data_IF_720561439297
#
_entry.id   IF_720561439297
#
_cell.length_a   1.000
_cell.length_b   1.000
_cell.length_c   1.000
_cell.angle_alpha   90.00
_cell.angle_beta   90.00
_cell.angle_gamma   90.00
#
_symmetry.space_group_name_H-M   'P 1'
#
loop_
_entity.id
_entity.type
_entity.pdbx_description
1 polymer ?
#
# COMPACT_ATOMS: atom_id res chain seq x y z
N UNK A 1 -68.99 17.55 -50.19
CA UNK A 1 -67.77 18.57 -49.92
C UNK A 1 -67.97 17.42 -48.87
N UNK A 2 -67.19 15.97 -48.35
CA UNK A 2 -66.12 15.40 -49.54
C UNK A 2 -64.62 15.70 -48.33
N UNK A 3 -64.15 14.43 -48.10
CA UNK A 3 -62.68 14.40 -47.61
C UNK A 3 -62.20 14.85 -46.50
N UNK A 4 -62.28 13.57 -45.21
CA UNK A 4 -61.16 13.65 -44.33
C UNK A 4 -61.69 12.68 -43.58
N UNK A 5 -61.42 11.37 -44.29
CA UNK A 5 -61.61 9.75 -43.81
C UNK A 5 -61.24 8.86 -44.35
N UNK A 6 -59.92 8.93 -44.86
CA UNK A 6 -59.55 7.82 -45.70
C UNK A 6 -57.44 8.06 -45.24
N UNK A 7 -57.17 9.01 -44.15
CA UNK A 7 -55.91 8.40 -43.56
C UNK A 7 -55.24 7.93 -42.68
N UNK A 8 -56.46 8.23 -41.56
CA UNK A 8 -56.23 7.81 -40.49
C UNK A 8 -56.30 5.83 -39.75
N UNK A 9 -56.76 5.24 -41.01
CA UNK A 9 -57.03 3.86 -40.97
C UNK A 9 -55.86 3.36 -41.58
N UNK A 10 -54.71 3.73 -42.36
CA UNK A 10 -54.09 2.96 -43.43
C UNK A 10 -52.58 3.01 -42.62
N UNK A 11 -52.44 4.16 -41.96
CA UNK A 11 -51.24 4.18 -40.95
C UNK A 11 -50.85 2.93 -39.68
N UNK A 12 -51.92 2.77 -39.14
CA UNK A 12 -52.08 2.03 -37.84
C UNK A 12 -52.04 0.00 -38.75
N UNK A 13 -52.02 -0.35 -39.72
CA UNK A 13 -52.07 -1.65 -40.38
C UNK A 13 -50.85 -1.73 -40.45
N UNK A 14 -49.72 -0.78 -40.81
CA UNK A 14 -48.04 -1.72 -41.56
C UNK A 14 -47.27 -0.96 -40.26
N UNK A 15 -46.76 -1.07 -39.40
CA UNK A 15 -45.58 -1.43 -39.17
C UNK A 15 -45.47 -2.58 -37.07
N UNK A 16 -46.32 -3.87 -37.88
CA UNK A 16 -45.88 -5.04 -37.26
C UNK A 16 -44.99 -5.88 -38.20
N UNK A 17 -44.17 -5.35 -38.68
CA UNK A 17 -43.15 -6.50 -39.19
C UNK A 17 -42.09 -7.07 -38.12
N UNK A 18 -42.84 -8.03 -37.55
CA UNK A 18 -41.50 -8.88 -36.52
C UNK A 18 -40.76 -9.27 -37.66
N UNK A 19 -39.51 -8.48 -37.64
CA UNK A 19 -38.30 -8.79 -38.03
C UNK A 19 -37.53 -10.47 -37.40
N UNK A 20 -37.87 -11.42 -38.38
CA UNK A 20 -38.11 -13.10 -37.85
C UNK A 20 -36.46 -12.93 -37.93
N UNK A 21 -35.58 -12.16 -38.55
CA UNK A 21 -34.00 -11.91 -38.79
C UNK A 21 -33.32 -11.78 -37.52
N UNK A 22 -34.14 -10.80 -36.12
CA UNK A 22 -33.52 -9.97 -35.03
C UNK A 22 -33.85 -10.81 -34.05
N UNK A 23 -35.19 -11.61 -34.20
CA UNK A 23 -35.22 -12.80 -32.99
C UNK A 23 -34.52 -13.96 -33.03
N UNK A 24 -34.03 -13.61 -34.39
CA UNK A 24 -33.16 -14.94 -34.94
C UNK A 24 -31.71 -14.89 -34.06
N UNK A 25 -31.25 -13.64 -34.27
CA UNK A 25 -29.78 -13.00 -33.77
C UNK A 25 -29.47 -13.43 -32.04
N UNK A 26 -30.81 -12.73 -31.76
CA UNK A 26 -31.07 -12.88 -30.16
C UNK A 26 -31.03 -14.34 -29.83
N UNK A 27 -31.42 -15.66 -30.34
CA UNK A 27 -31.85 -16.38 -30.06
C UNK A 27 -30.59 -17.29 -29.96
N UNK A 28 -29.66 -17.04 -31.29
CA UNK A 28 -28.36 -17.68 -31.71
C UNK A 28 -27.45 -17.02 -30.46
N UNK A 29 -27.36 -15.83 -30.06
CA UNK A 29 -26.77 -15.31 -29.51
C UNK A 29 -26.77 -15.68 -27.66
N UNK A 30 -27.87 -16.57 -27.09
CA UNK A 30 -28.22 -16.23 -26.05
C UNK A 30 -27.56 -18.20 -25.82
N UNK A 31 -27.91 -18.97 -27.13
CA UNK A 31 -27.33 -20.28 -27.26
C UNK A 31 -26.01 -19.92 -27.40
N UNK A 32 -25.09 -19.33 -27.60
CA UNK A 32 -23.81 -19.29 -28.15
C UNK A 32 -22.96 -18.95 -26.68
N UNK A 33 -23.87 -17.74 -25.91
CA UNK A 33 -23.34 -17.67 -24.95
C UNK A 33 -23.60 -19.18 -23.54
N UNK A 34 -24.87 -19.70 -23.61
CA UNK A 34 -24.79 -21.24 -22.84
C UNK A 34 -24.49 -21.92 -23.17
N UNK A 35 -23.18 -21.96 -24.36
CA UNK A 35 -22.95 -23.14 -24.70
C UNK A 35 -21.17 -23.20 -24.39
N UNK A 36 -20.64 -22.24 -23.88
CA UNK A 36 -19.29 -22.03 -23.57
C UNK A 36 -19.32 -22.97 -22.57
N UNK A 37 -18.57 -23.98 -22.32
CA UNK A 37 -17.63 -25.15 -21.20
C UNK A 37 -17.87 -24.76 -20.01
N UNK A 38 -18.47 -24.75 -19.06
CA UNK A 38 -18.40 -24.37 -17.77
C UNK A 38 -16.95 -25.07 -17.45
N UNK A 39 -16.62 -23.80 -16.82
CA UNK A 39 -14.46 -24.22 -16.17
C UNK A 39 -15.07 -25.58 -15.33
N UNK A 40 -14.28 -26.87 -15.75
CA UNK A 40 -14.72 -28.34 -14.83
C UNK A 40 -13.88 -27.84 -13.44
N UNK A 41 -14.73 -27.92 -12.40
CA UNK A 41 -14.17 -27.47 -11.30
C UNK A 41 -12.27 -27.91 -10.79
N UNK A 42 -11.89 -28.59 -11.77
CA UNK A 42 -10.77 -28.69 -11.98
C UNK A 42 -10.06 -27.40 -11.81
N UNK A 43 -10.11 -26.78 -13.55
CA UNK A 43 -10.06 -25.51 -14.11
C UNK A 43 -10.12 -24.68 -13.06
N UNK A 44 -11.25 -24.46 -12.51
CA UNK A 44 -11.74 -23.24 -11.99
C UNK A 44 -10.83 -23.46 -10.52
N UNK A 45 -10.39 -24.36 -9.63
CA UNK A 45 -9.75 -24.24 -8.33
C UNK A 45 -8.07 -24.09 -9.11
N UNK A 46 -7.95 -24.40 -9.97
CA UNK A 46 -6.44 -24.28 -10.96
C UNK A 46 -6.47 -22.69 -10.48
N UNK A 47 -7.67 -21.82 -11.52
CA UNK A 47 -7.68 -20.61 -12.04
C UNK A 47 -8.02 -19.75 -10.03
N UNK A 48 -7.95 -20.06 -9.42
CA UNK A 48 -8.34 -19.40 -7.60
C UNK A 48 -7.22 -19.65 -7.46
N UNK A 49 -6.55 -20.73 -7.40
CA UNK A 49 -5.01 -20.94 -6.86
C UNK A 49 -4.03 -19.82 -7.68
N UNK A 50 -3.94 -19.73 -9.12
CA UNK A 50 -3.41 -19.31 -9.66
C UNK A 50 -3.57 -17.70 -9.52
N UNK A 51 -4.94 -17.00 -9.32
CA UNK A 51 -5.15 -15.86 -9.26
C UNK A 51 -4.60 -15.36 -7.48
N UNK A 52 -4.84 -16.60 -6.35
CA UNK A 52 -4.33 -16.31 -5.01
C UNK A 52 -2.97 -15.85 -5.38
N UNK A 53 -2.23 -16.88 -5.92
CA UNK A 53 -0.77 -16.66 -5.85
C UNK A 53 -0.13 -15.64 -5.99
N UNK A 54 -0.83 -14.94 -7.28
CA UNK A 54 -0.51 -13.87 -7.81
C UNK A 54 -0.89 -12.64 -7.41
N UNK A 55 -2.17 -12.86 -6.58
CA UNK A 55 -2.79 -11.70 -5.83
C UNK A 55 -1.77 -11.59 -4.44
N UNK A 56 -0.99 -12.94 -3.63
CA UNK A 56 -0.32 -12.68 -2.73
C UNK A 56 0.93 -12.40 -3.22
N UNK A 57 1.91 -12.53 -4.10
CA UNK A 57 2.79 -12.20 -4.86
C UNK A 57 2.72 -10.67 -4.89
N UNK A 58 1.68 -10.05 -5.71
CA UNK A 58 1.57 -8.67 -5.83
C UNK A 58 1.57 -7.73 -4.47
N UNK A 59 1.17 -8.38 -3.34
CA UNK A 59 0.82 -7.71 -2.28
C UNK A 59 2.39 -7.81 -1.63
N UNK A 60 2.90 -8.72 -1.53
CA UNK A 60 4.04 -8.84 -0.97
C UNK A 60 5.23 -8.25 -1.66
N UNK A 61 5.23 -7.66 -2.62
CA UNK A 61 6.34 -7.32 -3.81
C UNK A 61 5.51 -5.60 -3.62
N UNK A 62 4.49 -5.41 -3.28
CA UNK A 62 4.17 -3.89 -2.81
C UNK A 62 4.15 -3.59 -1.41
N UNK A 63 4.37 -4.67 -0.70
CA UNK A 63 4.80 -4.26 0.62
C UNK A 63 6.50 -3.89 0.94
N UNK A 64 7.18 -4.82 0.44
CA UNK A 64 8.56 -4.91 -0.34
C UNK A 64 9.45 -3.42 -0.70
N UNK A 65 8.81 -3.29 -1.88
CA UNK A 65 8.66 -1.84 -2.38
C UNK A 65 8.49 -0.72 -1.31
N UNK A 66 7.30 -0.84 -0.72
CA UNK A 66 7.29 0.56 0.29
C UNK A 66 7.82 0.38 0.90
N UNK A 67 8.26 -0.57 1.71
CA UNK A 67 9.45 -1.05 3.02
C UNK A 67 11.36 -0.71 2.09
N UNK A 68 11.10 -1.11 1.09
CA UNK A 68 12.60 -0.31 0.85
C UNK A 68 12.32 1.47 0.66
N UNK A 69 11.45 1.71 -0.06
CA UNK A 69 11.25 3.28 -0.11
C UNK A 69 11.16 4.17 1.28
N UNK A 70 10.54 3.39 2.50
CA UNK A 70 10.54 4.18 3.93
C UNK A 70 12.11 3.73 4.34
N UNK A 71 12.89 3.14 3.87
CA UNK A 71 13.73 2.67 4.32
C UNK A 71 15.00 4.23 4.14
N UNK A 72 14.75 4.93 3.26
CA UNK A 72 15.32 5.94 2.09
C UNK A 72 14.92 7.43 2.96
N UNK A 73 15.22 8.43 3.66
CA UNK A 73 14.97 9.51 4.19
C UNK A 73 14.30 10.23 3.14
N UNK A 74 13.19 11.15 3.16
CA UNK A 74 12.02 12.07 2.48
C UNK A 74 11.60 11.22 1.53
N UNK A 75 12.15 10.06 0.94
CA UNK A 75 11.77 8.97 0.10
C UNK A 75 10.29 8.50 0.95
N UNK A 76 10.39 7.81 1.80
CA UNK A 76 9.42 7.93 2.47
C UNK A 76 8.14 8.67 3.20
N UNK A 77 8.14 9.77 2.54
CA UNK A 77 7.10 10.47 2.29
C UNK A 77 6.17 9.69 1.39
N UNK A 78 6.89 9.09 0.28
CA UNK A 78 6.03 7.84 -0.81
C UNK A 78 5.52 7.53 -0.68
N UNK A 79 5.86 6.31 0.53
CA UNK A 79 5.27 5.83 1.24
C UNK A 79 4.26 5.86 2.49
N UNK A 80 4.15 6.57 2.36
CA UNK A 80 3.24 7.76 3.08
C UNK A 80 2.15 7.62 2.83
N UNK A 81 2.41 8.76 1.98
CA UNK A 81 1.16 9.31 0.58
C UNK A 81 0.74 7.92 0.12
N UNK A 82 1.42 6.83 -0.15
CA UNK A 82 0.64 5.81 -0.64
C UNK A 82 -0.14 5.15 0.56
N UNK A 83 0.42 4.97 1.60
CA UNK A 83 -0.82 5.15 2.81
C UNK A 83 -2.16 5.51 3.01
N UNK A 84 -1.40 7.12 3.08
CA UNK A 84 -2.53 8.07 2.83
C UNK A 84 -3.94 7.85 1.83
N UNK A 85 -3.58 7.27 0.56
CA UNK A 85 -4.21 6.94 -0.78
C UNK A 85 -4.98 6.00 -0.82
N UNK A 86 -4.53 4.85 0.23
CA UNK A 86 -5.33 3.81 0.24
C UNK A 86 -6.41 3.84 0.88
N UNK A 87 -6.13 4.84 2.33
CA UNK A 87 -7.15 4.92 3.01
C UNK A 87 -8.86 5.69 2.89
N UNK A 88 -7.91 7.04 2.01
CA UNK A 88 -8.71 8.15 1.21
C UNK A 88 -9.66 7.43 0.36
N UNK A 89 -9.06 6.21 -0.81
CA UNK A 89 -10.00 6.03 -1.93
C UNK A 89 -10.83 4.51 -1.38
N UNK A 90 -10.44 4.60 -0.03
CA UNK A 90 -11.53 3.37 0.79
C UNK A 90 -12.63 4.49 0.94
N UNK A 91 -12.28 5.58 2.06
CA UNK A 91 -13.03 6.62 2.45
C UNK A 91 -14.07 7.23 1.96
N UNK A 92 -13.56 7.23 0.31
CA UNK A 92 -14.55 7.87 -0.72
C UNK A 92 -15.55 6.84 -1.13
N UNK A 93 -15.31 5.35 -1.15
CA UNK A 93 -16.35 4.17 -1.59
C UNK A 93 -15.62 3.18 -2.70
N UNK A 94 -14.37 3.59 -2.93
CA UNK A 94 -14.15 2.61 -3.99
C UNK A 94 -13.95 1.05 -3.14
N UNK A 95 -13.64 -0.05 -4.25
CA UNK A 95 -13.62 -1.24 -4.10
C UNK A 95 -12.03 -1.39 -2.94
N UNK A 96 -12.07 -2.66 -2.82
CA UNK A 96 -11.18 -2.85 -1.78
C UNK A 96 -9.67 -3.22 -3.08
N UNK A 97 -10.04 -4.05 -3.85
CA UNK A 97 -9.14 -4.10 -5.40
C UNK A 97 -8.85 -2.89 -6.02
N UNK A 98 -9.58 -1.84 -5.99
CA UNK A 98 -9.00 -0.47 -6.65
C UNK A 98 -8.50 0.78 -5.56
N UNK A 99 -8.88 0.20 -4.33
CA UNK A 99 -7.83 0.97 -3.46
C UNK A 99 -6.61 0.86 -3.21
N UNK A 100 -6.33 -0.05 -3.61
CA UNK A 100 -4.31 -0.83 -3.51
C UNK A 100 -3.69 -0.20 -5.02
N UNK A 101 -3.89 1.26 -5.27
CA UNK A 101 -3.15 1.96 -6.58
C UNK A 101 -1.79 0.94 -6.98
N UNK A 102 -2.21 0.86 -7.93
CA UNK A 102 -0.87 -0.17 -8.94
C UNK A 102 -0.28 -1.16 -8.26
N UNK A 103 -1.23 -1.92 -7.73
CA UNK A 103 -0.79 -3.40 -7.31
C UNK A 103 -0.36 -4.25 -8.09
N UNK A 104 -0.97 -4.32 -9.73
CA UNK A 104 -0.18 -5.05 -10.46
C UNK A 104 0.88 -4.57 -11.06
N UNK A 105 1.38 -3.64 -10.56
CA UNK A 105 2.57 -3.17 -11.22
C UNK A 105 3.51 -2.94 -10.40
N UNK A 106 3.55 -2.61 -8.79
CA UNK A 106 4.10 -3.41 -7.94
C UNK A 106 4.39 -5.12 -8.13
N UNK A 107 3.64 -6.09 -8.67
CA UNK A 107 4.24 -7.37 -8.68
C UNK A 107 4.95 -7.30 -9.75
N UNK A 108 4.70 -6.55 -10.77
CA UNK A 108 6.12 -6.60 -11.86
C UNK A 108 7.22 -6.18 -11.47
N UNK A 109 6.88 -5.07 -10.69
CA UNK A 109 8.72 -4.80 -10.37
C UNK A 109 9.34 -5.46 -9.24
N UNK A 110 8.84 -6.28 -8.45
CA UNK A 110 8.99 -7.47 -7.51
C UNK A 110 9.36 -8.41 -8.23
N UNK A 111 8.55 -8.80 -9.34
CA UNK A 111 9.16 -9.78 -10.11
C UNK A 111 10.52 -9.42 -10.51
N UNK A 112 10.68 -8.47 -11.17
CA UNK A 112 11.70 -7.93 -12.07
C UNK A 112 13.28 -7.62 -10.70
N UNK A 113 12.84 -7.23 -9.95
CA UNK A 113 13.83 -7.35 -8.19
C UNK A 113 14.31 -9.21 -8.15
N UNK A 114 12.96 -10.11 -8.53
CA UNK A 114 13.47 -11.27 -7.72
C UNK A 114 14.32 -11.87 -9.00
N UNK A 115 13.93 -11.47 -10.13
CA UNK A 115 15.11 -12.03 -11.31
C UNK A 115 16.09 -11.38 -11.20
N UNK A 116 15.99 -10.12 -10.97
CA UNK A 116 17.89 -9.66 -10.94
C UNK A 116 18.52 -10.52 -10.00
N UNK A 117 17.94 -10.28 -8.78
CA UNK A 117 18.22 -11.40 -7.34
C UNK A 117 18.61 -12.75 -7.76
N UNK A 118 18.02 -13.34 -8.33
CA UNK A 118 18.68 -14.72 -8.80
C UNK A 118 19.23 -14.76 -10.10
N UNK A 119 19.34 -13.82 -10.97
CA UNK A 119 20.61 -13.53 -12.13
C UNK A 119 21.67 -12.87 -11.68
N UNK A 120 21.67 -12.65 -10.57
CA UNK A 120 22.96 -12.48 -9.39
C UNK A 120 23.37 -13.21 -9.05
N UNK A 121 23.09 -14.15 -8.79
CA UNK A 121 23.61 -15.33 -7.46
C UNK A 121 24.62 -16.05 -8.07
N UNK A 122 24.31 -16.93 -9.40
CA UNK A 122 25.40 -17.22 -10.08
C UNK A 122 26.68 -16.34 -10.20
N UNK A 123 26.86 -15.53 -10.91
CA UNK A 123 27.76 -14.52 -10.35
C UNK A 123 28.46 -14.38 -9.52
N UNK A 124 27.60 -14.06 -8.23
CA UNK A 124 28.25 -13.74 -6.87
C UNK A 124 28.65 -14.96 -5.96
N UNK A 125 28.04 -16.41 -6.66
CA UNK A 125 28.80 -17.53 -6.64
C UNK A 125 30.19 -17.92 -6.97
N UNK A 126 30.65 -17.30 -8.29
CA UNK A 126 31.55 -17.84 -8.97
C UNK A 126 32.80 -16.25 -7.99
N UNK A 127 32.14 -15.20 -8.12
CA UNK A 127 32.91 -14.20 -7.75
C UNK A 127 33.26 -14.20 -5.85
N UNK A 128 32.50 -15.27 -5.31
CA UNK A 128 32.90 -15.60 -3.72
C UNK A 128 34.57 -16.29 -3.99
N UNK A 129 33.65 -17.71 -4.97
CA UNK A 129 34.78 -18.51 -5.07
C UNK A 129 36.17 -18.60 -5.38
N UNK A 130 36.12 -16.91 -6.34
CA UNK A 130 37.47 -16.80 -7.05
C UNK A 130 38.00 -15.60 -5.88
N UNK A 131 37.54 -15.45 -5.35
CA UNK A 131 37.92 -14.87 -4.07
C UNK A 131 38.50 -15.44 -3.05
N UNK A 132 38.19 -16.79 -2.45
CA UNK A 132 38.88 -17.44 -1.52
C UNK A 132 39.75 -18.36 -2.23
N UNK A 133 40.09 -18.68 -3.49
CA UNK A 133 40.70 -19.21 -4.60
C UNK A 133 42.30 -18.22 -4.67
N UNK A 134 41.60 -16.98 -4.51
CA UNK A 134 43.17 -15.84 -4.97
C UNK A 134 43.77 -15.69 -3.67
N UNK A 135 43.10 -16.00 -2.29
CA UNK A 135 42.81 -15.82 -0.93
C UNK A 135 44.27 -17.23 -0.40
N UNK A 136 44.35 -18.08 -1.24
CA UNK A 136 44.83 -19.76 -0.94
C UNK A 136 45.96 -19.39 -1.97
N UNK A 137 45.77 -19.15 -2.80
CA UNK A 137 47.05 -19.44 -4.02
C UNK A 137 46.35 -18.61 -5.15
N UNK A 138 47.71 -16.82 -4.61
CA UNK A 138 47.21 -15.65 -5.60
C UNK A 138 47.71 -16.46 -7.22
N UNK A 139 47.08 -15.87 -8.07
CA UNK A 139 47.55 -16.00 -9.44
C UNK A 139 47.29 -17.18 -9.99
N UNK A 140 46.85 -18.60 -9.31
CA UNK A 140 46.78 -19.52 -9.67
C UNK A 140 45.36 -19.75 -10.91
N UNK A 141 45.70 -20.72 -12.24
CA UNK A 141 44.74 -20.89 -13.47
C UNK A 141 43.23 -20.91 -12.48
N UNK A 142 43.10 -21.51 -12.01
CA UNK A 142 41.87 -22.00 -11.22
C UNK A 142 41.14 -20.87 -10.44
N UNK A 143 41.26 -19.42 -10.39
CA UNK A 143 40.63 -18.36 -10.22
C UNK A 143 40.90 -17.42 -11.36
N UNK A 144 41.60 -17.72 -12.24
CA UNK A 144 41.24 -16.93 -13.75
C UNK A 144 40.14 -17.54 -14.25
N UNK A 145 40.14 -18.65 -14.40
CA UNK A 145 38.94 -19.70 -14.90
C UNK A 145 37.56 -19.34 -14.17
N UNK A 146 37.50 -18.93 -12.74
CA UNK A 146 36.44 -18.24 -11.87
C UNK A 146 35.89 -17.27 -12.35
N UNK A 147 37.15 -16.31 -12.43
CA UNK A 147 36.64 -14.92 -12.88
C UNK A 147 36.00 -14.59 -14.49
N UNK A 148 36.73 -15.59 -15.04
CA UNK A 148 35.87 -15.35 -16.77
C UNK A 148 34.50 -16.48 -16.33
N UNK A 149 34.41 -17.17 -15.91
CA UNK A 149 33.17 -17.86 -15.81
C UNK A 149 32.13 -16.82 -14.99
N UNK A 150 32.49 -15.73 -13.97
CA UNK A 150 31.86 -14.56 -13.57
C UNK A 150 31.46 -13.61 -14.21
N UNK A 151 32.26 -13.61 -15.19
CA UNK A 151 32.07 -12.31 -16.43
C UNK A 151 31.08 -12.56 -17.19
N UNK A 152 31.26 -14.44 -17.83
CA UNK A 152 30.10 -14.43 -18.48
C UNK A 152 28.80 -15.05 -18.16
N UNK A 153 28.52 -15.46 -16.52
CA UNK A 153 27.48 -15.52 -16.33
C UNK A 153 26.59 -14.11 -16.04
N UNK A 154 27.60 -13.10 -15.68
CA UNK A 154 27.08 -11.61 -15.96
C UNK A 154 26.36 -10.94 -16.98
N UNK A 155 27.43 -11.22 -18.01
CA UNK A 155 26.87 -11.56 -19.69
C UNK A 155 25.56 -11.75 -19.85
N UNK A 156 25.26 -13.08 -19.62
CA UNK A 156 23.97 -13.88 -20.03
C UNK A 156 23.25 -13.69 -18.79
N UNK A 157 23.28 -13.02 -17.49
CA UNK A 157 22.41 -12.43 -16.78
C UNK A 157 21.73 -10.95 -17.04
N UNK A 158 22.53 -10.16 -17.57
CA UNK A 158 22.43 -9.08 -18.33
C UNK A 158 21.01 -9.00 -19.91
N UNK A 159 21.92 -10.22 -20.21
CA UNK A 159 21.23 -10.56 -21.76
C UNK A 159 19.69 -11.16 -21.26
N UNK A 160 19.85 -11.75 -20.58
CA UNK A 160 18.36 -12.48 -20.25
C UNK A 160 17.25 -11.45 -19.51
N UNK A 161 17.80 -10.38 -18.51
CA UNK A 161 17.20 -9.39 -17.90
C UNK A 161 16.42 -8.72 -19.20
N UNK A 162 17.45 -8.13 -19.60
CA UNK A 162 17.19 -6.99 -20.87
C UNK A 162 16.29 -7.82 -21.76
N UNK A 163 16.28 -8.86 -21.93
CA UNK A 163 15.23 -9.58 -23.09
C UNK A 163 13.84 -10.02 -22.21
N UNK A 164 13.46 -10.15 -21.34
CA UNK A 164 12.35 -9.79 -20.21
C UNK A 164 11.24 -8.70 -20.07
N UNK A 165 12.80 -7.66 -20.47
CA UNK A 165 11.75 -6.68 -20.31
C UNK A 165 11.51 -6.32 -21.69
N UNK A 166 12.25 -6.40 -22.76
CA UNK A 166 11.58 -6.13 -24.12
C UNK A 166 10.04 -6.78 -24.17
N UNK A 167 10.11 -8.42 -23.44
CA UNK A 167 8.47 -8.50 -23.88
C UNK A 167 7.63 -7.91 -22.75
N UNK A 168 7.55 -6.88 -22.28
CA UNK A 168 7.11 -5.94 -21.43
C UNK A 168 6.55 -6.28 -19.74
N UNK A 169 7.66 -6.41 -19.08
CA UNK A 169 7.94 -6.88 -18.01
C UNK A 169 6.60 -7.97 -16.77
N UNK A 170 5.91 -8.60 -17.50
CA UNK A 170 4.86 -9.23 -17.59
C UNK A 170 5.47 -10.35 -16.55
N UNK A 171 4.96 -10.92 -14.72
CA UNK A 171 5.36 -11.95 -13.96
C UNK A 171 5.49 -13.03 -14.37
N UNK A 172 4.66 -13.34 -15.86
CA UNK A 172 4.96 -14.83 -16.51
C UNK A 172 6.08 -14.41 -17.15
N UNK A 173 6.74 -13.44 -17.68
CA UNK A 173 7.96 -13.51 -18.79
C UNK A 173 8.93 -13.64 -18.12
N UNK A 174 9.41 -13.25 -16.75
CA UNK A 174 10.84 -13.74 -16.28
C UNK A 174 10.74 -15.12 -15.43
N UNK A 175 9.60 -15.45 -15.61
CA UNK A 175 9.58 -16.92 -14.95
C UNK A 175 10.03 -18.08 -16.21
N UNK A 176 9.44 -17.46 -17.49
CA UNK A 176 9.93 -18.71 -18.61
C UNK A 176 10.40 -17.70 -20.29
N UNK A 177 11.84 -17.45 -20.79
CA UNK A 177 12.17 -17.21 -21.27
C UNK A 177 12.30 -17.28 -22.45
N UNK A 178 11.20 -18.03 -22.91
CA UNK A 178 10.97 -18.04 -24.43
C UNK A 178 11.83 -18.21 -25.81
N UNK A 179 12.75 -19.31 -25.30
CA UNK A 179 14.17 -18.84 -26.13
C UNK A 179 14.17 -18.88 -27.58
N UNK A 180 12.99 -19.71 -28.52
CA UNK A 180 12.68 -19.33 -30.00
C UNK A 180 12.52 -17.96 -30.26
N UNK A 181 11.82 -17.39 -29.43
CA UNK A 181 11.66 -15.68 -29.62
C UNK A 181 12.98 -14.79 -29.97
N UNK A 182 13.37 -15.27 -28.30
CA UNK A 182 15.05 -14.42 -28.41
C UNK A 182 15.45 -14.29 -29.46
N UNK A 183 15.71 -15.24 -30.42
CA UNK A 183 16.98 -15.52 -31.39
C UNK A 183 16.26 -15.09 -32.51
N UNK A 184 15.00 -15.28 -33.05
CA UNK A 184 14.12 -14.73 -34.21
C UNK A 184 13.82 -13.04 -33.89
N UNK A 185 13.64 -12.51 -32.81
CA UNK A 185 13.11 -11.00 -32.60
C UNK A 185 14.61 -10.07 -31.74
N UNK A 186 15.59 -10.59 -31.02
CA UNK A 186 16.33 -9.88 -30.95
C UNK A 186 17.78 -9.20 -31.39
N UNK A 187 17.87 -9.61 -32.32
CA UNK A 187 18.28 -9.34 -33.58
C UNK A 187 17.64 -7.71 -34.31
N UNK A 188 16.37 -7.76 -34.16
CA UNK A 188 15.57 -6.68 -34.74
C UNK A 188 15.73 -5.05 -33.63
N UNK A 189 16.59 -4.45 -34.20
CA UNK A 189 16.39 -2.68 -33.81
C UNK A 189 15.06 -1.86 -33.69
N UNK A 190 14.57 -2.16 -33.90
CA UNK A 190 13.19 -1.84 -33.93
C UNK A 190 12.45 -2.99 -32.82
N UNK A 191 12.84 -3.62 -31.84
CA UNK A 191 12.38 -3.86 -31.00
C UNK A 191 13.25 -3.73 -29.81
N UNK A 192 14.15 -3.10 -30.04
CA UNK A 192 15.04 -1.74 -28.76
C UNK A 192 14.65 -0.78 -29.04
N UNK A 193 14.02 -0.09 -29.96
CA UNK A 193 13.85 1.23 -29.86
C UNK A 193 12.84 1.78 -29.32
N UNK A 194 11.69 0.75 -29.09
CA UNK A 194 10.32 1.38 -28.16
C UNK A 194 11.10 0.95 -26.75
N UNK A 195 11.80 0.33 -26.02
CA UNK A 195 12.44 -0.04 -24.63
C UNK A 195 12.24 1.29 -24.06
N UNK A 196 12.77 2.65 -24.08
CA UNK A 196 13.23 3.69 -23.35
C UNK A 196 11.44 4.35 -23.28
N UNK A 197 10.78 4.32 -24.25
CA UNK A 197 9.45 4.60 -24.11
C UNK A 197 8.67 4.00 -23.12
N UNK A 198 8.39 2.81 -23.15
CA UNK A 198 7.86 1.83 -22.37
C UNK A 198 8.38 1.93 -20.55
N UNK A 199 9.71 2.13 -20.72
CA UNK A 199 10.35 2.64 -19.42
C UNK A 199 9.49 4.04 -18.74
N UNK A 200 9.95 4.95 -19.31
CA UNK A 200 9.32 6.16 -19.47
C UNK A 200 7.77 6.31 -19.12
N UNK A 201 7.36 5.39 -19.83
CA UNK A 201 5.26 5.15 -19.48
C UNK A 201 5.16 4.72 -18.36
N UNK A 202 6.22 3.44 -18.16
CA UNK A 202 6.24 2.89 -16.85
C UNK A 202 6.24 3.62 -15.43
N UNK A 203 7.82 4.98 -15.60
CA UNK A 203 8.21 5.65 -14.80
C UNK A 203 6.56 6.16 -14.23
N UNK A 204 6.39 7.00 -15.71
CA UNK A 204 5.27 8.16 -15.35
C UNK A 204 3.94 7.33 -14.89
N UNK A 205 3.63 6.54 -15.08
CA UNK A 205 2.73 5.54 -14.40
C UNK A 205 2.33 5.55 -13.29
N UNK A 206 3.74 5.90 -12.60
CA UNK A 206 3.75 5.30 -10.99
C UNK A 206 3.42 7.01 -9.88
N UNK A 207 3.19 7.74 -11.43
CA UNK A 207 2.94 9.54 -10.47
C UNK A 207 3.33 9.08 -9.22
N UNK A 208 5.19 9.16 -8.91
CA UNK A 208 5.25 8.92 -7.43
C UNK A 208 5.11 10.63 -6.81
N UNK A 209 5.24 11.79 -7.94
CA UNK A 209 5.22 13.35 -7.38
C UNK A 209 3.94 13.00 -6.45
N UNK A 210 2.29 12.82 -7.53
CA UNK A 210 1.62 12.83 -6.23
C UNK A 210 1.62 11.95 -4.95
N UNK A 211 1.98 10.74 -5.12
CA UNK A 211 1.90 10.23 -3.08
C UNK A 211 3.45 11.04 -2.64
N UNK A 212 4.28 11.37 -3.23
CA UNK A 212 4.89 12.60 -2.48
C UNK A 212 4.32 13.62 -1.86
N UNK A 213 3.85 14.53 -2.59
CA UNK A 213 3.17 16.06 -2.20
C UNK A 213 1.78 15.45 -1.22
N UNK A 214 0.99 14.01 -1.85
CA UNK A 214 0.13 14.03 -0.29
C UNK A 214 0.83 13.40 0.88
N UNK A 215 1.46 12.89 0.95
CA UNK A 215 2.29 12.46 1.94
C UNK A 215 2.99 13.60 2.58
N UNK A 216 3.48 14.62 2.00
CA UNK A 216 4.40 15.87 2.46
C UNK A 216 2.95 16.55 3.39
N UNK A 217 2.32 16.79 2.63
CA UNK A 217 1.19 17.67 3.13
C UNK A 217 0.21 16.74 4.30
N UNK A 218 0.58 15.54 4.32
CA UNK A 218 -0.48 14.78 5.48
C UNK A 218 0.51 15.01 7.00
N UNK A 219 1.59 14.72 6.22
CA UNK A 219 2.78 14.50 7.36
C UNK A 219 3.16 15.92 8.49
N UNK A 220 2.96 17.26 7.27
CA UNK A 220 3.03 18.23 7.75
C UNK A 220 1.44 18.79 8.72
N UNK A 221 0.46 18.22 8.60
CA UNK A 221 -0.47 18.51 8.76
C UNK A 221 -0.86 17.87 10.54
N UNK A 222 -0.09 16.48 10.59
CA UNK A 222 -0.19 15.93 11.43
C UNK A 222 0.94 16.15 12.45
N UNK A 223 1.93 16.77 12.13
CA UNK A 223 2.73 17.21 12.48
C UNK A 223 2.52 18.51 14.02
N UNK A 224 1.67 19.31 13.26
CA UNK A 224 0.73 20.25 13.88
C UNK A 224 0.00 19.61 15.31
N UNK A 225 -0.90 18.50 15.20
CA UNK A 225 -1.55 18.10 16.16
C UNK A 225 -0.41 17.19 16.83
N UNK A 226 0.47 17.06 16.57
CA UNK A 226 1.94 16.39 17.88
C UNK A 226 2.66 17.52 18.61
N UNK A 227 2.10 18.45 18.39
CA UNK A 227 2.83 19.99 18.85
C UNK A 227 2.52 19.57 20.77
N UNK A 228 1.16 19.37 21.12
CA UNK A 228 1.73 18.51 22.72
C UNK A 228 2.47 17.38 22.90
N UNK A 229 3.20 16.43 22.06
CA UNK A 229 4.02 15.48 22.42
C UNK A 229 5.20 16.45 22.94
N UNK A 230 5.36 17.22 21.29
CA UNK A 230 7.03 18.25 21.42
C UNK A 230 7.14 18.62 23.05
N UNK A 231 5.79 19.16 23.44
CA UNK A 231 5.71 19.91 24.68
C UNK A 231 6.15 18.51 26.06
N UNK A 232 5.36 17.70 25.66
CA UNK A 232 5.98 16.68 26.78
C UNK A 232 7.53 16.55 26.69
N UNK A 233 7.82 15.98 25.62
CA UNK A 233 9.84 16.06 25.70
C UNK A 233 10.24 17.28 26.13
N UNK A 234 9.89 18.75 25.38
CA UNK A 234 10.70 19.42 26.19
C UNK A 234 10.09 19.47 27.77
N UNK A 235 9.04 19.17 28.52
CA UNK A 235 9.02 18.75 29.91
C UNK A 235 9.65 18.16 30.60
N UNK A 236 9.95 16.80 29.75
CA UNK A 236 10.63 15.85 30.62
C UNK A 236 12.58 16.30 30.47
N UNK A 237 12.91 17.10 29.18
CA UNK A 237 14.27 17.30 29.33
C UNK A 237 14.85 18.37 29.89
N UNK A 238 13.93 19.07 30.53
CA UNK A 238 14.06 20.41 31.20
C UNK A 238 14.13 20.46 32.89
N UNK A 239 13.44 18.68 33.61
CA UNK A 239 13.48 19.06 34.56
C UNK A 239 13.40 19.46 36.13
N UNK A 240 13.10 20.84 36.29
CA UNK A 240 13.46 21.48 37.11
C UNK A 240 12.30 22.26 38.19
N UNK A 241 11.40 22.19 37.92
CA UNK A 241 9.87 22.65 38.30
C UNK A 241 8.74 21.70 38.34
N UNK A 242 8.13 21.83 39.63
CA UNK A 242 6.84 21.05 39.93
C UNK A 242 5.78 21.48 38.86
N UNK A 243 6.04 22.84 38.33
CA UNK A 243 5.00 23.23 36.47
C UNK A 243 5.70 22.26 36.09
N UNK A 244 6.49 21.56 35.97
CA UNK A 244 6.50 20.85 34.31
C UNK A 244 5.81 19.45 34.04
N UNK A 245 5.59 18.56 35.30
CA UNK A 245 4.80 17.65 35.71
C UNK A 245 3.52 18.05 35.29
N UNK A 246 2.90 19.24 35.47
CA UNK A 246 1.24 19.44 35.14
C UNK A 246 1.23 20.10 33.62
N UNK A 247 2.49 20.94 33.17
CA UNK A 247 2.01 21.34 31.92
C UNK A 247 2.38 19.09 31.02
N UNK A 248 3.33 18.46 31.72
CA UNK A 248 3.43 17.49 30.86
C UNK A 248 1.95 16.54 30.83
N UNK A 249 1.60 16.21 32.20
CA UNK A 249 -0.03 15.85 32.32
C UNK A 249 -1.15 16.50 31.57
N UNK A 250 -1.40 17.54 31.59
CA UNK A 250 -1.75 18.36 30.36
C UNK A 250 -1.51 18.13 28.59
N UNK A 251 -0.49 18.36 28.50
CA UNK A 251 -0.21 17.47 27.03
C UNK A 251 -0.38 16.37 26.44
N UNK A 252 0.12 15.56 27.50
CA UNK A 252 -0.56 14.10 27.36
C UNK A 252 -2.15 13.78 27.25
N UNK A 253 -2.98 14.50 27.70
CA UNK A 253 -4.17 14.43 27.63
C UNK A 253 -4.19 14.53 25.95
N UNK A 254 -4.11 16.04 25.48
CA UNK A 254 -4.18 16.50 24.57
C UNK A 254 -3.56 16.03 23.56
N UNK A 255 -2.62 14.79 24.05
CA UNK A 255 -1.92 14.12 22.55
C UNK A 255 -2.66 12.87 22.62
N UNK A 256 -3.70 12.18 23.82
CA UNK A 256 -4.55 11.42 23.73
C UNK A 256 -5.97 11.33 22.74
N UNK A 257 -6.19 12.67 23.19
CA UNK A 257 -7.32 13.26 21.94
C UNK A 257 -6.72 13.39 20.47
N UNK A 258 -5.65 13.88 20.09
CA UNK A 258 -5.00 14.00 18.97
C UNK A 258 -5.17 12.40 18.46
N UNK A 259 -4.59 11.85 19.34
CA UNK A 259 -4.67 10.29 18.95
C UNK A 259 -6.21 9.44 18.39
N UNK A 260 -6.74 9.92 18.90
CA UNK A 260 -8.49 9.60 19.33
C UNK A 260 -8.99 10.15 17.81
N UNK A 261 -8.40 11.06 16.94
CA UNK A 261 -9.01 12.13 16.02
C UNK A 261 -8.38 11.60 15.06
N UNK A 262 -6.97 11.67 15.02
CA UNK A 262 -6.09 12.01 14.18
C UNK A 262 -5.97 10.89 12.60
N UNK A 263 -6.06 9.40 13.10
CA UNK A 263 -5.98 8.58 11.90
C UNK A 263 -7.02 8.68 11.12
N UNK A 264 -8.31 8.84 11.75
CA UNK A 264 -9.82 9.21 10.73
C UNK A 264 -8.98 10.56 10.29
N UNK A 265 -8.92 11.57 10.67
CA UNK A 265 -8.55 13.11 9.87
C UNK A 265 -7.72 12.90 8.68
N UNK A 266 -6.86 12.20 8.76
CA UNK A 266 -5.65 11.60 7.84
C UNK A 266 -6.29 10.81 7.08
N UNK A 267 -7.58 9.94 6.92
CA UNK A 267 -8.13 9.39 5.96
C UNK A 267 -8.92 9.96 5.17
N UNK A 268 -9.81 10.93 6.20
CA UNK A 268 -10.91 12.19 5.68
C UNK A 268 -10.12 13.27 4.27
N UNK A 269 -8.76 13.18 4.96
CA UNK A 269 -7.91 14.46 4.26
C UNK A 269 -7.29 13.39 2.66
N UNK A 270 -7.00 12.84 3.19
CA UNK A 270 -6.71 11.69 2.15
C UNK A 270 -7.73 11.70 0.97
N UNK A 271 -8.89 11.73 1.41
CA UNK A 271 -10.43 11.60 0.69
C UNK A 271 -10.79 12.48 -0.22
N UNK A 272 -10.34 13.85 0.39
CA UNK A 272 -10.46 15.11 -0.07
C UNK A 272 -9.66 15.83 -0.77
N UNK A 273 -8.29 15.41 -0.51
CA UNK A 273 -6.66 16.31 -1.17
C UNK A 273 -6.94 17.52 -0.43
N UNK A 274 -7.82 18.58 0.57
CA UNK A 274 -7.48 19.38 0.95
C UNK A 274 -7.22 19.20 2.53
N UNK A 275 -5.67 20.42 3.12
CA UNK A 275 -4.92 20.06 4.29
C UNK A 275 -6.11 20.34 4.94
N UNK A 276 -7.10 21.81 4.70
CA UNK A 276 -8.30 21.93 5.87
C UNK A 276 -8.87 20.50 6.58
N UNK A 277 -8.93 20.02 5.94
CA UNK A 277 -9.65 18.38 6.29
C UNK A 277 -9.06 17.80 7.31
N UNK A 278 -7.90 17.91 7.52
CA UNK A 278 -7.37 17.40 8.64
C UNK A 278 -7.36 17.79 9.97
N UNK A 279 -8.18 19.30 9.78
CA UNK A 279 -8.69 20.14 11.07
C UNK A 279 -9.90 19.93 11.44
N UNK A 280 -10.56 19.51 9.99
CA UNK A 280 -12.13 18.84 10.38
C UNK A 280 -12.96 18.08 11.25
N UNK A 281 -12.59 18.69 12.27
CA UNK A 281 -12.93 17.78 13.76
C UNK A 281 -14.68 17.64 14.07
N UNK A 282 -15.14 18.61 13.96
CA UNK A 282 -17.16 18.29 13.44
C UNK A 282 -17.62 17.28 12.30
N UNK A 283 -16.40 17.30 11.26
CA UNK A 283 -17.01 16.51 10.26
C UNK A 283 -16.70 15.26 10.50
N UNK A 284 -15.93 15.00 11.28
CA UNK A 284 -15.19 13.77 12.04
C UNK A 284 -16.00 13.04 13.12
N UNK A 285 -17.18 14.16 14.03
CA UNK A 285 -17.68 13.38 14.94
C UNK A 285 -18.77 13.00 14.76
N UNK A 286 -19.62 14.24 13.20
CA UNK A 286 -20.58 13.35 12.73
C UNK A 286 -20.31 12.52 12.21
N UNK A 287 -19.19 11.93 11.49
CA UNK A 287 -19.70 10.22 10.51
C UNK A 287 -19.22 9.69 11.96
N UNK A 288 -18.92 9.60 13.35
CA UNK A 288 -18.30 8.53 13.69
C UNK A 288 -19.53 8.59 14.85
N UNK A 289 -20.79 9.54 14.74
CA UNK A 289 -22.18 9.05 15.37
C UNK A 289 -23.27 7.79 14.57
N UNK A 290 -22.36 7.97 13.12
CA UNK A 290 -23.40 7.16 11.82
C UNK A 290 -22.79 5.50 12.07
N UNK A 291 -21.65 5.02 12.78
CA UNK A 291 -20.70 4.26 12.72
C UNK A 291 -19.82 4.03 13.52
N UNK A 292 -20.38 4.12 15.16
CA UNK A 292 -19.20 4.19 16.62
C UNK A 292 -18.76 3.00 16.47
N UNK A 293 -19.18 1.57 16.23
CA UNK A 293 -17.99 0.42 16.03
C UNK A 293 -17.31 0.34 14.91
N UNK A 294 -17.86 0.41 13.93
CA UNK A 294 -16.67 0.55 13.10
C UNK A 294 -15.28 1.37 13.21
N UNK A 295 -15.77 2.29 14.04
CA UNK A 295 -14.73 3.31 13.94
C UNK A 295 -13.72 2.92 15.44
N UNK A 296 -14.67 1.90 16.46
CA UNK A 296 -13.44 1.64 17.34
C UNK A 296 -13.00 0.20 17.11
N UNK A 297 -13.53 -0.22 16.12
CA UNK A 297 -12.92 -1.47 15.37
C UNK A 297 -11.51 -1.40 14.98
N UNK A 298 -11.99 0.03 13.89
CA UNK A 298 -10.32 0.48 13.23
C UNK A 298 -9.25 0.91 13.77
N UNK A 299 -10.02 1.71 15.13
CA UNK A 299 -8.75 2.44 16.59
C UNK A 299 -8.11 1.43 17.15
N UNK A 300 -8.60 0.29 17.68
CA UNK A 300 -7.90 -1.24 18.01
C UNK A 300 -7.48 -2.02 17.47
N UNK A 301 -7.88 -1.87 16.21
CA UNK A 301 -6.86 -2.38 14.96
C UNK A 301 -5.66 -2.10 14.70
N UNK A 302 -5.61 0.15 14.66
CA UNK A 302 -4.37 0.57 14.15
C UNK A 302 -4.35 1.28 15.09
N UNK A 303 -4.46 1.22 16.77
CA UNK A 303 -3.50 1.50 17.73
C UNK A 303 -2.69 0.53 18.70
N UNK A 304 -4.01 -0.76 18.64
CA UNK A 304 -3.40 -1.89 19.48
C UNK A 304 -2.82 -2.88 18.48
N UNK A 305 -3.61 -3.44 17.78
CA UNK A 305 -3.55 -5.08 17.58
C UNK A 305 -1.92 -4.92 16.47
N UNK A 306 -2.18 -3.63 15.63
CA UNK A 306 -1.31 -3.83 14.80
C UNK A 306 0.19 -3.21 14.99
N UNK A 307 0.12 -1.78 15.79
CA UNK A 307 1.30 -1.16 16.01
C UNK A 307 1.96 -1.76 17.34
N UNK A 308 1.56 -2.50 18.37
CA UNK A 308 1.67 -3.04 19.68
C UNK A 308 3.31 -4.40 19.24
N UNK A 309 3.16 -4.71 18.32
CA UNK A 309 3.97 -5.46 17.91
C UNK A 309 5.45 -5.03 17.27
N UNK A 310 5.13 -3.99 16.37
CA UNK A 310 6.15 -2.98 16.31
C UNK A 310 7.08 -2.42 16.90
N UNK A 311 6.40 -1.84 18.22
CA UNK A 311 6.98 -1.18 19.40
C UNK A 311 7.91 -2.21 20.07
N UNK A 312 7.66 -3.66 20.06
CA UNK A 312 8.49 -4.71 20.52
C UNK A 312 9.59 -4.87 20.14
N UNK A 313 9.48 -4.64 18.30
CA UNK A 313 10.45 -4.98 17.96
C UNK A 313 11.46 -3.99 18.00
N UNK A 314 11.35 -2.61 17.98
CA UNK A 314 12.01 -1.12 18.52
C UNK A 314 12.87 -1.14 19.76
N UNK A 315 12.75 -2.47 20.49
CA UNK A 315 14.11 -3.17 21.31
C UNK A 315 15.54 -3.43 20.77
N UNK A 316 15.53 -3.54 20.03
CA UNK A 316 16.96 -4.08 19.74
C UNK A 316 17.26 -3.09 18.67
N UNK A 317 18.71 -2.52 18.36
CA UNK A 317 19.56 -1.89 17.92
C UNK A 317 19.90 -2.07 16.40
N UNK A 318 19.04 -2.34 15.71
CA UNK A 318 19.50 -3.27 14.14
C UNK A 318 20.49 -2.22 13.37
N UNK A 319 21.84 -3.27 12.70
CA UNK A 319 22.53 -2.83 12.32
C UNK A 319 22.21 -2.01 10.94
N UNK A 320 23.29 -1.36 10.41
CA UNK A 320 23.03 -0.59 9.51
C UNK A 320 22.61 -1.24 8.14
N UNK A 321 22.72 -2.46 7.76
CA UNK A 321 22.51 -3.45 7.19
C UNK A 321 21.15 -4.23 6.84
N UNK A 322 21.03 -4.29 8.14
CA UNK A 322 19.76 -4.56 8.43
C UNK A 322 18.40 -3.79 8.36
N UNK A 323 18.55 -2.44 8.27
CA UNK A 323 17.21 -1.17 8.66
C UNK A 323 16.36 -1.70 7.72
N UNK A 324 16.27 -2.27 6.86
CA UNK A 324 15.30 -2.63 5.80
C UNK A 324 14.07 -3.51 6.38
N UNK A 325 14.71 -4.69 7.16
CA UNK A 325 13.90 -5.21 7.68
C UNK A 325 12.43 -5.01 8.72
N UNK A 326 13.02 -4.25 10.03
CA UNK A 326 11.82 -3.93 10.56
C UNK A 326 11.03 -2.69 9.65
N UNK A 327 11.68 -1.75 8.24
CA UNK A 327 10.28 -1.38 7.25
C UNK A 327 9.87 -1.91 6.56
N UNK A 328 10.42 -3.53 6.63
CA UNK A 328 8.77 -4.62 5.99
C UNK A 328 7.86 -4.79 7.05
N UNK A 329 8.28 -4.95 8.26
CA UNK A 329 7.37 -5.45 9.14
C UNK A 329 6.44 -4.41 9.87
N UNK A 330 6.86 -3.12 9.69
CA UNK A 330 6.61 -1.76 9.83
C UNK A 330 5.27 -1.86 8.83
N UNK A 331 5.28 -1.67 7.18
CA UNK A 331 4.43 -1.58 6.04
C UNK A 331 3.79 -2.75 6.21
N UNK A 332 4.08 -3.79 6.51
CA UNK A 332 3.00 -5.12 6.62
C UNK A 332 1.88 -4.85 7.33
N UNK A 333 2.39 -4.43 8.81
CA UNK A 333 1.10 -4.16 9.62
C UNK A 333 0.38 -2.77 9.57
N UNK A 334 1.34 -1.87 9.20
CA UNK A 334 0.14 -0.55 8.96
C UNK A 334 -0.77 -0.47 7.96
N UNK A 335 -0.43 -0.86 7.07
CA UNK A 335 -1.10 -0.99 5.97
C UNK A 335 -2.87 -1.70 6.14
N UNK A 336 -2.80 -2.91 6.78
CA UNK A 336 -4.28 -3.50 7.49
C UNK A 336 -4.77 -2.14 8.51
N UNK A 337 -3.87 -1.68 8.92
CA UNK A 337 -4.66 -0.54 10.02
C UNK A 337 -4.97 0.73 8.85
N UNK A 338 -4.45 0.96 7.76
CA UNK A 338 -4.78 2.12 6.96
C UNK A 338 -5.94 1.94 6.31
N UNK A 339 -6.11 0.68 5.71
CA UNK A 339 -7.37 0.16 5.42
C UNK A 339 -8.79 -0.03 6.13
N UNK A 340 -8.21 -0.36 7.45
CA UNK A 340 -9.48 -0.48 8.50
C UNK A 340 -10.08 1.10 8.85
N UNK A 341 -9.20 2.04 9.11
CA UNK A 341 -9.77 3.40 8.92
C UNK A 341 -10.46 3.99 7.93
N UNK A 342 -9.89 3.53 6.41
CA UNK A 342 -10.53 3.75 5.00
C UNK A 342 -11.89 3.42 5.35
N UNK A 343 -11.89 2.10 5.53
CA UNK A 343 -13.54 0.87 5.69
C UNK A 343 -14.68 1.78 6.89
N UNK A 344 -14.23 2.26 8.23
CA UNK A 344 -14.52 2.66 9.36
C UNK A 344 -15.08 3.95 8.45
N UNK A 345 -14.49 4.93 7.85
CA UNK A 345 -15.17 5.64 7.58
C UNK A 345 -16.06 5.65 6.16
N UNK A 346 -16.08 5.07 4.92
CA UNK A 346 -16.76 4.39 4.38
C UNK A 346 -17.96 4.08 5.11
N UNK A 347 -18.08 3.34 5.96
CA UNK A 347 -19.24 2.54 6.56
C UNK A 347 -20.12 3.45 7.33
N UNK A 348 -19.13 5.26 8.15
CA UNK A 348 -19.98 5.84 8.44
C UNK A 348 -20.57 6.62 7.58
N UNK A 349 -20.19 7.11 6.32
CA UNK A 349 -20.70 7.98 5.07
C UNK A 349 -21.86 7.64 4.46
N UNK A 350 -21.43 5.79 4.86
CA UNK A 350 -22.78 5.00 3.39
C UNK A 350 -23.82 4.53 4.82
N UNK A 351 -24.33 5.23 5.88
CA UNK A 351 -25.37 5.06 6.63
C UNK A 351 -25.86 6.34 6.83
N UNK A 352 -27.59 6.31 7.13
CA UNK A 352 -27.95 7.54 7.21
C UNK A 352 -27.59 8.32 8.86
N UNK A 353 -28.29 9.36 9.09
CA UNK A 353 -28.22 10.07 10.66
C UNK A 353 -28.91 9.22 11.50
N UNK A 354 -28.17 8.66 12.45
CA UNK A 354 -28.71 7.71 13.67
C UNK A 354 -30.03 8.22 14.21
N UNK A 355 -31.07 7.75 13.99
CA UNK A 355 -32.18 8.33 14.86
C UNK A 355 -32.14 7.22 16.26
N UNK A 356 -32.58 7.80 17.36
CA UNK A 356 -33.37 6.84 18.12
C UNK A 356 -32.43 6.49 19.90
N UNK A 357 -32.64 6.22 20.85
CA UNK A 357 -32.03 6.14 21.98
C UNK A 357 -30.80 4.85 22.23
N UNK A 358 -31.60 3.94 21.42
CA UNK A 358 -30.05 2.59 21.28
C UNK A 358 -29.21 2.91 20.67
N UNK A 359 -29.19 4.05 19.94
CA UNK A 359 -27.83 4.36 18.70
C UNK A 359 -27.07 5.65 19.36
N UNK A 360 -28.18 6.56 20.55
CA UNK A 360 -27.42 7.60 21.34
C UNK A 360 -26.27 6.90 22.61
N UNK A 361 -27.09 4.89 23.43
CA UNK A 361 -26.14 4.41 24.03
C UNK A 361 -24.50 3.84 23.30
N UNK A 362 -25.51 3.09 21.68
CA UNK A 362 -24.28 2.62 21.34
C UNK A 362 -22.91 3.65 21.49
N UNK A 363 -23.46 4.92 20.70
CA UNK A 363 -22.32 6.35 20.59
C UNK A 363 -21.69 6.20 22.13
N UNK A 364 -22.31 6.38 23.19
CA UNK A 364 -21.36 6.72 24.51
C UNK A 364 -20.69 5.59 24.80
N UNK A 365 -21.04 3.83 24.63
CA UNK A 365 -20.46 3.28 24.59
C UNK A 365 -19.47 3.20 23.93
N UNK A 366 -19.21 3.01 23.10
CA UNK A 366 -18.10 2.77 21.79
C UNK A 366 -17.15 3.68 22.47
N UNK A 367 -17.76 5.50 22.81
CA UNK A 367 -16.76 6.64 23.10
C UNK A 367 -16.39 6.27 24.43
N UNK A 368 -16.84 5.65 25.73
CA UNK A 368 -15.74 5.02 27.04
C UNK A 368 -15.04 4.12 26.68
N UNK A 369 -15.19 2.97 25.51
CA UNK A 369 -14.62 2.18 25.49
C UNK A 369 -13.45 2.68 24.64
N UNK A 370 -13.37 3.60 23.99
CA UNK A 370 -12.25 4.44 23.21
C UNK A 370 -11.33 4.76 24.36
N UNK A 371 -11.55 5.92 25.36
CA UNK A 371 -10.90 6.14 25.94
C UNK A 371 -9.86 4.83 26.16
N UNK A 372 -10.36 3.97 26.90
CA UNK A 372 -9.29 2.80 27.68
C UNK A 372 -8.19 2.28 26.25
N UNK A 373 -8.24 2.57 25.08
CA UNK A 373 -7.86 1.87 24.24
C UNK A 373 -6.74 2.66 23.72
N UNK A 374 -6.53 4.07 23.45
CA UNK A 374 -6.29 5.01 23.75
C UNK A 374 -5.29 5.34 24.82
N UNK A 375 -5.64 5.14 26.10
CA UNK A 375 -4.41 5.29 27.39
C UNK A 375 -3.94 3.72 27.37
N UNK A 376 -4.23 2.71 27.05
CA UNK A 376 -3.41 1.71 27.00
C UNK A 376 -2.33 1.85 25.47
N UNK A 377 -2.93 2.45 24.76
CA UNK A 377 -1.34 2.76 23.23
C UNK A 377 -0.63 3.73 24.35
N UNK A 378 -0.88 4.70 24.82
CA UNK A 378 -0.26 6.03 25.87
C UNK A 378 0.72 4.90 26.07
N UNK A 379 0.07 4.50 27.25
CA UNK A 379 0.97 3.59 28.05
C UNK A 379 2.07 2.98 27.41
N UNK A 380 1.85 2.06 26.67
CA UNK A 380 3.14 1.47 25.44
C UNK A 380 3.80 2.66 24.90
N UNK A 381 3.43 4.18 24.77
CA UNK A 381 4.00 5.08 24.15
C UNK A 381 5.14 5.57 25.18
N UNK A 382 4.70 5.81 26.38
CA UNK A 382 5.28 6.20 27.65
C UNK A 382 6.39 4.89 28.42
N UNK A 383 5.85 3.80 28.28
CA UNK A 383 6.72 2.51 28.90
C UNK A 383 8.33 2.24 27.17
N UNK A 384 7.65 2.68 26.01
CA UNK A 384 8.50 2.06 25.02
C UNK A 384 9.71 3.77 25.08
N UNK A 385 9.63 4.39 25.75
CA UNK A 385 10.66 6.01 26.07
C UNK A 385 11.40 5.25 27.10
N UNK A 386 11.59 3.99 27.88
CA UNK A 386 12.74 3.71 29.24
C UNK A 386 13.18 2.84 28.26
N UNK A 387 12.34 2.09 27.03
CA UNK A 387 13.00 0.67 26.59
C UNK A 387 13.60 0.89 25.38
N UNK A 388 13.48 1.72 24.61
CA UNK A 388 13.70 2.25 23.45
C UNK A 388 15.58 3.18 23.39
N UNK A 389 15.79 2.51 21.85
CA UNK A 389 17.70 3.16 21.77
C UNK A 389 17.03 5.24 21.37
N UNK A 390 15.84 5.53 21.41
CA UNK A 390 15.75 6.78 20.57
C UNK A 390 14.95 7.42 21.87
N UNK A 391 14.65 6.46 23.30
CA UNK A 391 14.40 7.27 24.27
C UNK A 391 12.85 8.43 23.94
N UNK A 392 13.39 9.95 24.28
CA UNK A 392 12.37 10.85 24.11
C UNK A 392 11.73 10.40 22.48
N UNK A 393 12.54 10.43 22.09
CA UNK A 393 11.99 10.77 20.49
C UNK A 393 10.74 9.97 20.17
N UNK A 394 10.23 8.87 20.67
CA UNK A 394 9.38 7.99 20.62
C UNK A 394 7.84 8.93 20.23
N UNK A 395 7.89 10.14 21.25
CA UNK A 395 6.95 11.01 21.51
C UNK A 395 6.66 11.16 20.38
N UNK A 396 7.31 12.08 18.94
CA UNK A 396 6.98 12.53 18.19
C UNK A 396 7.20 11.66 17.03
N UNK A 397 7.87 10.38 17.32
CA UNK A 397 7.91 8.85 16.10
C UNK A 397 6.87 8.50 16.07
N UNK A 398 5.18 8.72 16.31
CA UNK A 398 4.44 7.68 16.56
C UNK A 398 4.42 6.85 15.22
N UNK A 399 4.72 5.75 15.49
CA UNK A 399 4.65 4.72 14.52
C UNK A 399 2.90 4.76 13.69
N UNK A 400 1.87 4.53 14.59
CA UNK A 400 0.53 4.62 14.05
C UNK A 400 0.51 5.76 13.08
N UNK A 401 0.95 7.01 13.33
CA UNK A 401 0.60 8.27 12.26
C UNK A 401 1.65 8.97 11.74
N UNK A 402 2.62 8.80 12.17
CA UNK A 402 3.74 9.40 11.39
C UNK A 402 4.79 8.39 10.70
N UNK A 403 5.34 8.80 9.51
CA UNK A 403 6.01 7.88 8.95
C UNK A 403 7.15 6.89 9.70
N UNK A 404 7.52 6.17 8.93
CA UNK A 404 8.55 5.08 9.65
C UNK A 404 9.69 6.06 9.03
N UNK A 405 10.56 6.60 9.90
CA UNK A 405 11.64 6.64 10.15
C UNK A 405 12.92 6.08 10.05
N UNK A 406 13.67 5.86 9.15
CA UNK A 406 14.97 4.70 9.38
C UNK A 406 15.80 5.19 10.53
N UNK A 407 15.57 3.97 11.18
CA UNK A 407 16.96 3.91 12.46
C UNK A 407 17.94 4.65 12.32
N UNK A 408 18.37 5.50 12.29
CA UNK A 408 19.20 6.39 12.33
C UNK A 408 19.60 6.47 13.56
N UNK A 409 20.10 5.18 14.13
CA UNK A 409 21.09 5.56 15.62
C UNK A 409 22.69 5.84 15.23
N UNK A 410 22.72 6.68 15.48
CA UNK A 410 24.64 6.58 15.43
C UNK A 410 25.31 7.51 14.85
N UNK A 411 25.59 8.83 15.22
CA UNK A 411 27.34 9.50 14.92
C UNK A 411 27.04 9.35 16.52
#
# INVERSE_FOLDING_TARGET
MNQATTADELISAELIVTDPVADSIDADVHTVFATLPRPGRVRRLQNWVVWAVRGSFSIASLILLLALLTAIPIVQLIAFGYLLSVSGELASGAKFRDSLPKLRQAGQIGMTLAAVFIAALPTQLLTHWESVASLINPGSDQATALRVGAIAAALFATGYLLWAWVRGGRLGHYLWPQPKRFFREAWRLSTWTSMPDRLWEFTVSLELPRYFWLGLRGAAGTLVWLIPAMIIIAAFRNGETGLAGLVGFVSLIMLGVALMYLPMLQANFASENRIRALFEVRRIRRDFRCAPWAWLGAMVCGLVILPIPLYLLKIEATPREVVWLPCLVFVAFILPARIAEGLALRRARSRPEPTGRWATTSQWTARFLLVPVVAVYLVFVYVSQYTSWDGLQTWVQQHAILIPVPFLGGT
#
